data_IF_629250778578
#
_entry.id   IF_629250778578
#
_cell.length_a   1.000
_cell.length_b   1.000
_cell.length_c   1.000
_cell.angle_alpha   90.00
_cell.angle_beta   90.00
_cell.angle_gamma   90.00
#
_symmetry.space_group_name_H-M   'P 1'
#
loop_
_entity.id
_entity.type
_entity.pdbx_description
1 polymer ?
#
# COMPACT_ATOMS: atom_id res chain seq x y z
N UNK A 1 -12.04 -34.82 15.70
CA UNK A 1 -11.17 -34.92 17.31
C UNK A 1 -11.33 -34.08 18.38
N UNK A 2 -12.51 -34.81 19.00
CA UNK A 2 -12.73 -34.09 20.72
C UNK A 2 -11.47 -34.13 21.75
N UNK A 3 -10.65 -33.02 22.25
CA UNK A 3 -9.83 -33.47 22.91
C UNK A 3 -10.30 -32.65 24.66
N UNK A 4 -10.81 -33.61 25.44
CA UNK A 4 -11.21 -33.70 26.62
C UNK A 4 -10.38 -33.11 27.84
N UNK A 5 -9.73 -32.16 28.71
CA UNK A 5 -9.20 -31.65 29.50
C UNK A 5 -10.09 -31.82 30.74
N UNK A 6 -10.24 -33.04 31.34
CA UNK A 6 -10.24 -33.37 32.80
C UNK A 6 -9.19 -32.69 33.52
N UNK A 7 -9.41 -31.50 35.16
CA UNK A 7 -8.50 -31.41 35.78
C UNK A 7 -8.83 -32.02 36.85
N UNK A 8 -8.63 -32.98 37.29
CA UNK A 8 -8.71 -33.47 38.83
C UNK A 8 -8.31 -32.15 40.08
N UNK A 9 -9.27 -31.96 40.88
CA UNK A 9 -8.99 -31.42 42.08
C UNK A 9 -8.38 -32.03 43.10
N UNK A 10 -7.14 -31.84 42.87
CA UNK A 10 -6.29 -32.50 44.45
C UNK A 10 -5.94 -31.62 45.72
N UNK A 11 -6.82 -31.70 46.50
CA UNK A 11 -6.44 -30.78 48.58
C UNK A 11 -5.25 -31.39 48.41
N UNK A 12 -3.99 -30.74 48.32
CA UNK A 12 -2.61 -30.37 49.15
C UNK A 12 -2.42 -29.15 49.09
N UNK A 13 -2.71 -28.60 50.55
CA UNK A 13 -1.88 -27.69 51.23
C UNK A 13 -0.48 -27.52 51.35
N UNK A 14 0.28 -27.40 50.20
CA UNK A 14 1.94 -26.90 50.38
C UNK A 14 2.02 -25.44 50.94
N UNK A 15 2.30 -25.19 52.04
CA UNK A 15 2.35 -23.96 52.18
C UNK A 15 4.06 -23.32 52.11
N UNK A 16 3.74 -22.71 50.74
CA UNK A 16 5.02 -22.22 50.39
C UNK A 16 5.62 -21.20 51.36
N UNK A 17 7.18 -21.74 51.91
CA UNK A 17 7.64 -20.86 52.15
C UNK A 17 8.03 -19.52 52.36
N UNK A 18 8.25 -18.61 53.15
CA UNK A 18 8.15 -16.97 53.02
C UNK A 18 9.31 -16.71 51.95
N UNK A 19 10.40 -16.99 52.07
CA UNK A 19 11.54 -16.86 51.06
C UNK A 19 11.21 -16.82 49.57
N UNK A 20 10.41 -17.93 49.13
CA UNK A 20 10.05 -18.14 47.66
C UNK A 20 9.08 -17.12 47.51
N UNK A 21 7.84 -16.98 48.14
CA UNK A 21 7.11 -15.67 48.16
C UNK A 21 8.13 -14.41 47.20
N UNK A 22 9.20 -13.82 48.48
CA UNK A 22 10.21 -13.14 48.04
C UNK A 22 10.57 -13.22 47.12
N UNK A 23 11.50 -14.45 46.69
CA UNK A 23 11.94 -14.64 45.52
C UNK A 23 10.75 -14.66 44.15
N UNK A 24 9.53 -14.50 44.21
CA UNK A 24 8.71 -14.54 43.49
C UNK A 24 8.15 -12.97 42.96
N UNK A 25 7.89 -12.13 43.92
CA UNK A 25 7.67 -10.94 43.82
C UNK A 25 9.02 -10.28 43.56
N UNK A 26 10.54 -10.92 43.95
CA UNK A 26 11.32 -10.06 43.27
C UNK A 26 11.69 -10.45 41.91
N UNK A 27 11.72 -11.83 41.18
CA UNK A 27 11.49 -11.83 39.74
C UNK A 27 9.84 -10.91 39.09
N UNK A 28 9.38 -10.93 39.60
CA UNK A 28 7.98 -10.12 38.85
C UNK A 28 8.44 -8.57 38.91
N UNK A 29 9.32 -8.07 40.00
CA UNK A 29 9.41 -6.81 39.47
C UNK A 29 10.73 -6.61 38.62
N UNK A 30 11.40 -7.59 38.45
CA UNK A 30 12.46 -7.64 37.96
C UNK A 30 12.24 -8.11 36.09
N UNK A 31 10.98 -8.75 35.74
CA UNK A 31 10.74 -8.72 34.12
C UNK A 31 9.86 -7.31 34.21
N UNK A 32 8.96 -7.06 35.17
CA UNK A 32 8.58 -5.90 34.87
C UNK A 32 9.11 -3.99 34.61
N UNK A 33 11.02 -4.64 35.62
CA UNK A 33 11.68 -3.64 35.35
C UNK A 33 12.28 -3.67 33.92
N UNK A 34 12.22 -4.67 33.00
CA UNK A 34 13.43 -5.16 31.86
C UNK A 34 11.97 -4.93 30.60
N UNK A 35 10.80 -4.18 30.82
CA UNK A 35 9.57 -4.29 29.95
C UNK A 35 9.37 -2.45 30.19
N UNK A 36 9.78 -1.60 31.10
CA UNK A 36 10.46 -0.34 31.00
C UNK A 36 11.21 0.48 30.85
N UNK A 37 12.50 -0.25 29.45
CA UNK A 37 12.85 0.61 28.62
C UNK A 37 12.25 1.38 27.28
N UNK A 38 11.83 2.56 27.70
CA UNK A 38 11.83 3.77 26.91
C UNK A 38 11.30 3.58 25.30
N UNK A 39 9.54 3.78 25.53
CA UNK A 39 8.74 3.95 24.70
C UNK A 39 9.30 5.32 23.75
N UNK A 40 10.70 5.49 23.20
CA UNK A 40 10.95 7.11 22.41
C UNK A 40 12.17 6.25 21.48
N UNK A 41 12.19 5.23 21.52
CA UNK A 41 13.07 4.49 20.37
C UNK A 41 12.12 3.89 19.13
N UNK A 42 12.08 4.27 18.26
CA UNK A 42 11.34 4.22 16.96
C UNK A 42 11.87 3.01 16.29
N UNK A 43 11.54 2.09 17.01
CA UNK A 43 12.31 0.66 15.61
C UNK A 43 11.76 1.01 14.55
N UNK A 44 12.69 0.54 13.46
CA UNK A 44 12.47 1.06 11.92
C UNK A 44 12.10 -0.21 11.08
N UNK A 45 10.79 -0.63 11.65
CA UNK A 45 10.00 -1.43 10.98
C UNK A 45 9.25 -1.70 11.04
N UNK A 46 8.12 -0.02 11.62
CA UNK A 46 6.93 0.11 11.03
C UNK A 46 7.09 0.96 9.55
N UNK A 47 7.39 0.57 8.78
CA UNK A 47 6.99 0.80 7.11
C UNK A 47 5.70 -0.10 6.82
N UNK A 48 5.19 -0.90 7.44
CA UNK A 48 4.44 -1.85 6.91
C UNK A 48 2.86 -1.97 6.69
N UNK A 49 2.39 -0.37 6.66
CA UNK A 49 0.87 -0.36 6.28
C UNK A 49 0.93 0.29 5.18
N UNK A 50 2.10 0.82 3.58
CA UNK A 50 2.71 0.48 2.70
C UNK A 50 2.76 -1.27 2.25
N UNK A 51 3.53 -1.76 2.92
CA UNK A 51 3.63 -3.50 2.37
C UNK A 51 2.12 -4.07 2.52
N UNK A 52 1.39 -4.11 4.10
CA UNK A 52 0.49 -4.38 3.72
C UNK A 52 -0.72 -4.26 2.81
N UNK A 53 -0.92 -2.95 2.60
CA UNK A 53 -1.75 -2.58 1.18
C UNK A 53 -1.06 -2.99 0.47
N UNK A 54 -0.25 -2.98 -0.11
CA UNK A 54 0.70 -3.17 -1.51
C UNK A 54 0.09 -5.09 -1.49
N UNK A 55 0.83 -5.91 -0.66
CA UNK A 55 0.39 -7.17 -0.57
C UNK A 55 -0.83 -7.18 -1.06
N UNK A 56 -2.14 -6.29 0.34
CA UNK A 56 -3.68 -6.69 -0.54
C UNK A 56 -3.63 -6.49 -2.15
N UNK A 57 -3.33 -5.44 -2.49
CA UNK A 57 -3.51 -5.01 -3.65
C UNK A 57 -3.16 -6.05 -5.08
N UNK A 58 -1.99 -6.55 -4.16
CA UNK A 58 -0.78 -7.47 -4.89
C UNK A 58 -2.10 -8.99 -5.19
N UNK A 59 -2.72 -9.12 -4.10
CA UNK A 59 -4.10 -10.33 -3.82
C UNK A 59 -4.70 -10.09 -4.79
N UNK A 60 -5.45 -9.06 -4.65
CA UNK A 60 -6.38 -8.41 -5.53
C UNK A 60 -6.09 -8.57 -6.90
N UNK A 61 -5.11 -7.80 -7.48
CA UNK A 61 -5.04 -7.79 -8.81
C UNK A 61 -4.24 -9.61 -9.46
N UNK A 62 -4.46 -10.36 -8.53
CA UNK A 62 -3.68 -11.78 -8.84
C UNK A 62 -5.34 -12.29 -8.86
N UNK A 63 -6.60 -11.94 -7.97
CA UNK A 63 -7.68 -12.71 -7.88
C UNK A 63 -8.45 -12.42 -9.29
N UNK A 64 -7.96 -10.99 -9.71
CA UNK A 64 -8.44 -10.42 -10.86
C UNK A 64 -8.10 -11.31 -11.88
N UNK A 65 -6.96 -11.42 -12.26
CA UNK A 65 -6.22 -12.08 -13.13
C UNK A 65 -7.01 -13.85 -13.16
N UNK A 66 -7.21 -14.01 -11.98
CA UNK A 66 -7.57 -15.47 -12.41
C UNK A 66 -8.71 -16.11 -12.43
N UNK A 67 -9.66 -14.84 -12.29
CA UNK A 67 -11.41 -14.75 -12.72
C UNK A 67 -10.73 -14.08 -13.86
N UNK A 68 -10.32 -13.58 -14.81
CA UNK A 68 -10.35 -12.75 -15.95
C UNK A 68 -9.84 -14.56 -16.85
N UNK A 69 -9.09 -15.45 -16.30
CA UNK A 69 -8.11 -16.47 -16.96
C UNK A 69 -9.21 -17.14 -17.22
N UNK A 70 -10.38 -17.82 -15.60
CA UNK A 70 -11.11 -18.39 -15.73
C UNK A 70 -12.05 -18.48 -16.67
N UNK A 71 -12.95 -17.12 -16.81
CA UNK A 71 -13.65 -16.61 -17.76
C UNK A 71 -13.21 -16.99 -18.71
N UNK A 72 -12.16 -16.67 -19.49
CA UNK A 72 -11.46 -17.00 -20.81
C UNK A 72 -11.58 -18.74 -21.20
N UNK A 73 -11.91 -19.11 -20.22
CA UNK A 73 -11.24 -20.70 -20.41
C UNK A 73 -12.89 -21.30 -19.97
N UNK A 74 -13.62 -20.67 -19.57
CA UNK A 74 -15.28 -20.95 -18.94
C UNK A 74 -16.00 -20.54 -20.66
N UNK A 75 -15.32 -19.49 -21.16
CA UNK A 75 -15.99 -18.89 -22.90
C UNK A 75 -15.43 -20.04 -23.88
N UNK A 76 -13.77 -20.77 -23.48
CA UNK A 76 -13.55 -21.60 -24.72
C UNK A 76 -14.40 -23.28 -24.69
N UNK A 77 -14.37 -23.69 -23.45
CA UNK A 77 -14.99 -24.98 -22.80
C UNK A 77 -16.67 -24.77 -23.33
N UNK A 78 -17.30 -23.49 -23.01
CA UNK A 78 -18.36 -23.31 -23.66
C UNK A 78 -18.94 -23.69 -25.23
N UNK A 79 -17.80 -23.00 -26.08
CA UNK A 79 -18.01 -22.78 -27.57
C UNK A 79 -17.21 -24.67 -28.14
N UNK A 80 -16.41 -24.89 -27.25
CA UNK A 80 -16.25 -26.25 -27.66
C UNK A 80 -17.67 -27.30 -27.29
N UNK A 81 -18.03 -27.41 -26.35
CA UNK A 81 -19.40 -27.99 -25.93
C UNK A 81 -20.38 -27.92 -27.35
N UNK A 82 -20.81 -26.37 -27.44
CA UNK A 82 -21.41 -25.97 -28.40
C UNK A 82 -21.63 -26.92 -29.91
N UNK A 83 -20.00 -27.07 -30.09
CA UNK A 83 -19.67 -27.73 -31.46
C UNK A 83 -19.79 -28.65 -31.36
N UNK A 84 -19.36 -29.83 -30.10
CA UNK A 84 -19.51 -31.02 -30.08
C UNK A 84 -20.69 -31.59 -29.99
N UNK A 85 -22.21 -30.63 -29.40
CA UNK A 85 -23.95 -30.83 -29.50
C UNK A 85 -23.56 -31.05 -30.93
N UNK A 86 -23.55 -29.88 -31.97
CA UNK A 86 -23.95 -29.66 -33.44
C UNK A 86 -23.15 -30.84 -33.94
N UNK A 87 -22.26 -31.17 -33.75
CA UNK A 87 -21.52 -32.71 -34.25
C UNK A 87 -22.38 -33.74 -34.04
N UNK A 88 -22.33 -33.96 -32.60
CA UNK A 88 -23.49 -34.93 -32.23
C UNK A 88 -24.66 -35.17 -33.13
N UNK A 89 -25.38 -34.46 -33.22
CA UNK A 89 -26.64 -33.78 -34.05
C UNK A 89 -26.03 -34.09 -35.28
N UNK A 90 -25.25 -33.68 -36.20
CA UNK A 90 -24.95 -33.88 -37.27
C UNK A 90 -24.48 -35.49 -37.84
N UNK A 91 -23.69 -35.85 -36.96
CA UNK A 91 -23.78 -37.59 -37.00
C UNK A 91 -24.70 -38.42 -36.50
N UNK A 92 -25.77 -37.83 -35.84
CA UNK A 92 -26.91 -38.44 -35.55
C UNK A 92 -27.74 -38.39 -37.13
N UNK A 93 -28.23 -37.22 -37.70
CA UNK A 93 -28.82 -37.21 -39.06
C UNK A 93 -28.07 -38.06 -39.82
N UNK A 94 -27.19 -37.92 -39.72
CA UNK A 94 -26.44 -38.58 -41.04
C UNK A 94 -26.88 -40.23 -40.92
N UNK A 95 -26.54 -41.04 -39.54
CA UNK A 95 -27.11 -42.12 -39.14
C UNK A 95 -28.24 -42.65 -39.51
N UNK A 96 -29.38 -41.48 -39.44
CA UNK A 96 -30.96 -41.49 -39.75
C UNK A 96 -31.02 -41.82 -40.98
N UNK A 97 -30.28 -40.87 -41.96
CA UNK A 97 -30.12 -40.64 -43.58
C UNK A 97 -29.97 -41.92 -43.77
N UNK A 98 -29.24 -42.81 -43.50
CA UNK A 98 -28.46 -43.91 -44.00
C UNK A 98 -28.72 -45.34 -44.07
N UNK A 99 -29.99 -44.78 -42.13
CA UNK A 99 -30.90 -45.77 -41.95
C UNK A 99 -32.36 -45.80 -43.05
N UNK A 100 -32.16 -44.56 -43.46
CA UNK A 100 -34.18 -44.36 -44.26
C UNK A 100 -33.53 -45.05 -45.94
N UNK A 101 -32.04 -44.20 -46.31
CA UNK A 101 -31.56 -44.88 -48.23
C UNK A 101 -31.85 -46.37 -47.58
N UNK A 102 -31.08 -47.00 -46.38
CA UNK A 102 -31.57 -48.85 -46.82
C UNK A 102 -32.65 -49.32 -46.44
N UNK A 103 -33.74 -48.47 -45.93
CA UNK A 103 -35.24 -49.29 -45.95
C UNK A 103 -35.76 -49.18 -47.11
N UNK A 104 -35.59 -47.93 -47.81
CA UNK A 104 -35.43 -47.83 -49.45
C UNK A 104 -35.11 -48.47 -50.27
N UNK A 105 -34.01 -48.75 -50.32
CA UNK A 105 -33.13 -49.46 -51.37
C UNK A 105 -33.30 -51.64 -50.85
N UNK A 106 -34.64 -51.57 -50.64
CA UNK A 106 -35.51 -53.33 -50.43
C UNK A 106 -34.88 -53.79 -51.80
N UNK A 107 -35.06 -53.19 -52.99
CA UNK A 107 -34.94 -53.97 -54.65
C UNK A 107 -33.37 -54.69 -54.67
N UNK A 108 -32.40 -54.11 -54.15
CA UNK A 108 -31.15 -54.67 -54.67
C UNK A 108 -29.83 -54.66 -53.82
N UNK A 109 -29.39 -56.47 -54.15
CA UNK A 109 -28.32 -56.94 -53.42
C UNK A 109 -27.97 -56.99 -52.17
N UNK A 110 -27.97 -58.26 -51.77
CA UNK A 110 -28.00 -58.56 -49.83
C UNK A 110 -26.13 -58.45 -49.72
N UNK A 111 -25.42 -58.20 -50.47
CA UNK A 111 -23.68 -58.17 -50.57
C UNK A 111 -23.76 -56.43 -50.01
N UNK A 112 -24.51 -55.82 -50.29
CA UNK A 112 -24.77 -53.96 -49.61
C UNK A 112 -25.11 -54.16 -48.36
N UNK A 113 -26.19 -54.53 -47.82
CA UNK A 113 -26.64 -54.72 -46.52
C UNK A 113 -25.62 -55.08 -45.48
N UNK A 114 -24.44 -55.79 -45.88
CA UNK A 114 -23.26 -56.61 -44.74
C UNK A 114 -22.41 -54.53 -44.48
N UNK A 115 -21.83 -54.22 -45.71
CA UNK A 115 -21.25 -52.93 -45.79
C UNK A 115 -22.11 -51.93 -44.85
N UNK A 116 -23.20 -51.70 -45.37
CA UNK A 116 -24.46 -50.85 -44.37
C UNK A 116 -24.45 -51.04 -43.16
N UNK A 117 -24.69 -52.47 -42.65
CA UNK A 117 -24.45 -52.21 -41.26
C UNK A 117 -23.02 -52.18 -40.67
N UNK A 118 -21.73 -52.62 -40.86
CA UNK A 118 -20.90 -52.39 -40.68
C UNK A 118 -20.12 -50.65 -40.40
N UNK A 119 -20.48 -50.18 -41.19
CA UNK A 119 -21.13 -48.11 -41.15
C UNK A 119 -21.98 -47.74 -39.86
N UNK A 120 -22.90 -48.52 -40.19
CA UNK A 120 -24.19 -48.21 -38.58
C UNK A 120 -23.06 -48.61 -37.71
N UNK A 121 -21.98 -50.16 -37.62
CA UNK A 121 -21.83 -50.35 -35.99
C UNK A 121 -20.85 -48.85 -36.06
N UNK A 122 -19.73 -48.46 -36.77
CA UNK A 122 -18.75 -47.35 -36.53
C UNK A 122 -19.13 -46.89 -36.31
N UNK A 123 -20.76 -45.76 -36.88
CA UNK A 123 -21.15 -44.21 -36.46
C UNK A 123 -21.54 -44.64 -35.18
N UNK A 124 -22.33 -45.84 -34.70
CA UNK A 124 -22.45 -45.69 -33.23
C UNK A 124 -21.40 -45.81 -32.19
N UNK A 125 -20.27 -46.66 -32.92
CA UNK A 125 -19.23 -46.14 -31.63
C UNK A 125 -18.73 -44.92 -31.81
N UNK A 126 -19.09 -43.99 -32.77
CA UNK A 126 -18.39 -42.74 -32.78
C UNK A 126 -19.38 -41.93 -32.34
N UNK A 127 -20.43 -41.99 -32.30
CA UNK A 127 -21.82 -41.32 -31.32
C UNK A 127 -21.26 -41.50 -29.84
N UNK A 128 -21.33 -42.69 -29.52
CA UNK A 128 -20.94 -43.31 -28.35
C UNK A 128 -19.58 -42.24 -27.39
N UNK A 129 -18.87 -42.32 -28.41
CA UNK A 129 -17.24 -41.70 -27.93
C UNK A 129 -17.36 -39.96 -27.97
N UNK A 130 -18.31 -39.69 -28.80
CA UNK A 130 -18.73 -38.22 -28.85
C UNK A 130 -19.81 -37.94 -27.66
N UNK A 131 -20.04 -38.58 -27.22
CA UNK A 131 -21.46 -38.18 -26.15
C UNK A 131 -20.38 -38.51 -24.88
N UNK A 132 -19.12 -39.14 -24.80
CA UNK A 132 -18.80 -39.63 -23.38
C UNK A 132 -17.72 -38.07 -23.76
N UNK A 133 -16.96 -37.82 -24.65
CA UNK A 133 -16.62 -36.52 -24.63
C UNK A 133 -17.17 -35.15 -24.27
N UNK A 134 -18.72 -34.99 -24.73
CA UNK A 134 -19.45 -34.14 -24.61
C UNK A 134 -19.60 -33.87 -22.83
N UNK A 135 -19.67 -35.40 -22.20
CA UNK A 135 -20.26 -35.23 -20.86
C UNK A 135 -18.84 -35.06 -20.34
N UNK A 136 -17.49 -35.48 -20.72
CA UNK A 136 -16.49 -34.92 -19.61
C UNK A 136 -16.41 -33.44 -20.00
N UNK A 137 -16.48 -33.06 -21.22
CA UNK A 137 -16.42 -31.54 -20.77
C UNK A 137 -17.48 -30.69 -20.28
N UNK A 138 -18.55 -31.16 -20.27
CA UNK A 138 -19.83 -30.47 -19.45
C UNK A 138 -19.58 -30.57 -17.95
N UNK A 139 -19.06 -31.41 -17.52
CA UNK A 139 -18.41 -31.77 -16.35
C UNK A 139 -17.03 -30.66 -15.96
N UNK A 140 -16.22 -30.76 -16.75
CA UNK A 140 -15.33 -29.34 -16.84
C UNK A 140 -15.68 -28.17 -16.30
N UNK A 141 -16.91 -27.93 -17.87
CA UNK A 141 -17.65 -26.43 -17.72
C UNK A 141 -18.02 -26.44 -16.33
N UNK A 142 -18.86 -27.42 -15.90
CA UNK A 142 -19.69 -27.18 -14.33
C UNK A 142 -18.45 -26.35 -13.18
N UNK A 143 -17.09 -27.19 -12.93
CA UNK A 143 -16.01 -27.48 -12.28
C UNK A 143 -15.90 -25.67 -12.46
N UNK A 144 -15.58 -25.69 -14.01
CA UNK A 144 -14.73 -24.07 -14.04
C UNK A 144 -15.66 -23.16 -13.59
N UNK A 145 -17.19 -23.06 -13.66
CA UNK A 145 -18.19 -22.18 -12.83
C UNK A 145 -18.14 -21.87 -11.56
N UNK A 146 -18.07 -23.16 -10.96
CA UNK A 146 -18.05 -23.20 -9.64
C UNK A 146 -16.60 -22.41 -9.22
N UNK A 147 -15.61 -22.70 -9.44
CA UNK A 147 -14.13 -22.23 -9.39
C UNK A 147 -14.58 -20.67 -9.41
N UNK A 148 -15.07 -19.87 -10.80
CA UNK A 148 -15.55 -18.62 -11.02
C UNK A 148 -16.46 -18.19 -9.74
N UNK A 149 -17.51 -18.78 -9.29
CA UNK A 149 -18.44 -18.07 -7.97
C UNK A 149 -17.77 -18.26 -7.25
N UNK A 150 -16.58 -19.16 -6.68
CA UNK A 150 -15.90 -18.62 -5.89
C UNK A 150 -15.11 -17.49 -5.66
N UNK A 151 -14.03 -17.80 -6.83
CA UNK A 151 -13.59 -16.24 -7.10
C UNK A 151 -14.44 -14.99 -6.93
N UNK A 152 -14.95 -14.71 -7.74
CA UNK A 152 -16.23 -13.80 -7.05
C UNK A 152 -16.60 -13.21 -6.04
N UNK A 153 -16.89 -14.20 -5.19
CA UNK A 153 -17.27 -13.98 -3.45
C UNK A 153 -16.20 -13.72 -2.55
N UNK A 154 -15.30 -14.09 -2.96
CA UNK A 154 -13.84 -14.26 -2.42
C UNK A 154 -13.02 -12.62 -2.50
N UNK A 155 -13.83 -11.91 -3.99
CA UNK A 155 -13.04 -10.56 -4.33
C UNK A 155 -14.09 -9.85 -4.04
N UNK A 156 -15.20 -10.13 -3.86
CA UNK A 156 -16.33 -9.36 -2.70
C UNK A 156 -16.48 -8.97 -1.60
N UNK A 157 -15.23 -10.17 -0.62
CA UNK A 157 -14.89 -10.44 0.65
C UNK A 157 -13.97 -9.04 0.93
N UNK A 158 -12.72 -9.35 -0.26
CA UNK A 158 -11.92 -8.28 0.33
C UNK A 158 -12.19 -6.71 -0.16
N UNK A 159 -13.43 -6.69 -0.97
CA UNK A 159 -13.74 -5.36 -1.32
C UNK A 159 -14.72 -4.79 0.23
N UNK A 160 -15.46 -5.36 0.53
CA UNK A 160 -15.78 -5.24 1.60
C UNK A 160 -14.64 -5.33 3.03
N UNK A 161 -13.92 -5.99 3.25
CA UNK A 161 -12.53 -5.72 4.06
C UNK A 161 -12.13 -4.01 3.48
N UNK A 162 -11.73 -3.82 2.39
CA UNK A 162 -11.41 -2.88 2.10
C UNK A 162 -12.42 -1.26 2.60
N UNK A 163 -13.70 -1.36 2.18
CA UNK A 163 -14.63 -0.15 2.57
C UNK A 163 -15.07 -0.11 4.40
N UNK A 164 -15.12 -1.26 5.39
CA UNK A 164 -15.06 -0.88 5.98
C UNK A 164 -13.81 -0.83 7.22
N UNK A 165 -12.24 -0.95 6.48
CA UNK A 165 -11.43 -0.23 7.17
C UNK A 165 -11.11 1.21 7.01
N UNK A 166 -11.62 1.53 5.31
CA UNK A 166 -11.77 3.09 5.12
C UNK A 166 -12.66 3.49 6.05
N UNK A 167 -13.64 2.97 6.09
CA UNK A 167 -14.56 3.48 7.06
C UNK A 167 -14.58 4.04 8.57
N UNK A 168 -13.64 2.84 8.83
CA UNK A 168 -13.21 3.39 10.40
C UNK A 168 -12.08 4.37 10.45
N UNK A 169 -11.28 4.29 9.57
CA UNK A 169 -9.95 5.70 9.85
C UNK A 169 -11.29 6.85 9.14
N UNK A 170 -11.59 6.84 8.58
CA UNK A 170 -12.89 7.89 8.19
C UNK A 170 -13.62 8.37 9.32
N UNK A 171 -14.17 7.54 10.01
CA UNK A 171 -14.86 7.54 11.38
C UNK A 171 -13.46 8.49 12.92
N UNK A 172 -12.61 7.46 12.84
CA UNK A 172 -11.09 8.20 13.06
C UNK A 172 -10.56 9.80 13.13
N UNK A 173 -10.85 9.73 12.28
CA UNK A 173 -10.17 11.94 11.43
C UNK A 173 -11.40 12.42 11.43
N UNK A 174 -12.60 12.11 11.59
CA UNK A 174 -14.08 12.97 11.94
C UNK A 174 -14.09 12.88 13.32
N UNK A 175 -14.41 12.28 13.86
CA UNK A 175 -13.48 12.47 15.52
C UNK A 175 -13.24 13.37 15.82
N UNK A 176 -11.92 12.63 15.30
CA UNK A 176 -10.36 14.20 15.40
C UNK A 176 -10.59 15.52 15.38
N UNK A 177 -11.53 15.84 14.14
CA UNK A 177 -11.65 17.01 13.68
C UNK A 177 -12.53 17.41 14.82
N UNK A 178 -13.74 16.66 14.74
CA UNK A 178 -14.95 17.41 15.72
C UNK A 178 -14.15 17.91 17.32
N UNK A 179 -13.18 17.10 18.08
CA UNK A 179 -12.13 17.28 18.87
C UNK A 179 -11.68 18.78 18.64
N UNK A 180 -10.68 18.42 17.79
CA UNK A 180 -10.56 19.80 16.95
C UNK A 180 -11.02 21.26 16.94
N UNK A 181 -12.37 21.15 16.66
CA UNK A 181 -13.36 22.08 16.60
C UNK A 181 -13.77 22.49 17.83
N UNK A 182 -14.34 21.78 18.79
CA UNK A 182 -14.76 21.96 19.81
C UNK A 182 -13.14 22.33 20.84
N UNK A 183 -12.01 22.52 20.55
CA UNK A 183 -10.99 22.47 21.47
C UNK A 183 -10.50 24.40 20.79
N UNK A 184 -11.04 24.42 19.42
CA UNK A 184 -11.00 25.79 18.83
C UNK A 184 -12.12 26.69 19.00
N UNK A 185 -13.47 26.39 19.57
CA UNK A 185 -14.07 27.06 20.16
C UNK A 185 -13.84 27.05 21.51
N UNK A 186 -13.26 26.62 22.30
CA UNK A 186 -12.79 26.61 23.44
C UNK A 186 -11.79 27.35 23.84
N UNK A 187 -11.00 27.64 23.06
CA UNK A 187 -9.98 28.11 22.65
C UNK A 187 -10.28 29.93 22.47
N UNK A 188 -11.23 29.95 21.26
CA UNK A 188 -12.18 31.34 21.55
C UNK A 188 -12.98 31.65 22.25
N UNK A 189 -13.82 31.11 22.82
CA UNK A 189 -14.85 31.22 24.02
C UNK A 189 -13.48 32.05 25.23
N UNK A 190 -12.28 31.51 25.91
CA UNK A 190 -11.22 31.57 26.61
C UNK A 190 -10.44 33.09 25.55
N UNK A 191 -10.16 33.29 24.97
CA UNK A 191 -9.65 34.70 24.39
C UNK A 191 -10.69 35.35 24.23
N UNK A 192 -12.42 35.40 24.71
CA UNK A 192 -12.97 36.14 24.66
C UNK A 192 -13.53 36.18 26.38
N UNK A 193 -13.14 35.49 27.33
CA UNK A 193 -13.01 35.43 28.49
C UNK A 193 -11.75 36.34 28.65
N UNK A 194 -10.77 36.05 28.49
CA UNK A 194 -9.26 36.88 28.62
C UNK A 194 -9.48 38.05 28.15
N UNK A 195 -9.84 38.57 27.14
CA UNK A 195 -10.20 39.81 26.51
C UNK A 195 -10.93 40.78 27.47
N UNK A 196 -12.31 39.92 27.78
CA UNK A 196 -13.05 40.58 28.86
C UNK A 196 -12.62 40.74 30.54
N UNK A 197 -11.41 39.86 30.86
CA UNK A 197 -10.55 39.91 32.17
C UNK A 197 -9.94 40.97 31.70
N UNK A 198 -9.08 41.62 30.78
CA UNK A 198 -7.90 42.25 30.22
C UNK A 198 -8.91 43.62 30.22
N UNK A 199 -10.08 43.79 29.55
CA UNK A 199 -11.04 44.88 30.03
C UNK A 199 -11.06 45.37 31.36
N UNK A 200 -11.62 44.10 32.07
CA UNK A 200 -11.85 44.49 33.83
C UNK A 200 -11.02 44.90 34.19
N UNK A 201 -9.76 43.61 33.92
CA UNK A 201 -8.16 44.39 34.43
C UNK A 201 -7.63 45.68 34.58
N UNK A 202 -8.17 46.00 32.69
CA UNK A 202 -7.53 47.37 32.44
C UNK A 202 -8.37 48.54 33.43
N UNK A 203 -9.67 48.27 33.59
CA UNK A 203 -10.75 48.86 33.91
C UNK A 203 -10.12 49.06 36.00
N UNK A 204 -10.06 47.66 36.52
CA UNK A 204 -9.71 47.53 37.91
C UNK A 204 -8.53 48.38 37.73
N UNK A 205 -7.00 47.99 37.13
CA UNK A 205 -5.86 48.83 37.01
C UNK A 205 -5.86 50.61 36.71
N UNK A 206 -6.97 50.83 36.12
CA UNK A 206 -7.25 52.35 36.05
C UNK A 206 -8.02 52.65 37.62
N UNK A 207 -8.83 51.82 38.52
CA UNK A 207 -8.90 51.87 39.41
C UNK A 207 -8.02 51.25 40.51
N UNK A 208 -6.84 50.55 40.65
CA UNK A 208 -6.09 50.48 41.55
C UNK A 208 -4.32 50.03 40.79
N UNK A 209 -4.01 51.16 40.96
CA UNK A 209 -3.02 51.13 42.27
C UNK A 209 -3.11 49.14 43.11
N UNK A 210 -2.20 48.85 42.79
CA UNK A 210 -1.74 47.87 43.83
C UNK A 210 -1.68 45.58 43.05
N UNK A 211 -0.71 45.60 42.71
CA UNK A 211 -0.11 43.80 42.66
C UNK A 211 -0.39 43.13 41.74
N UNK A 212 -0.10 42.18 40.51
CA UNK A 212 1.55 41.47 40.53
C UNK A 212 1.22 39.68 40.71
N UNK A 213 1.41 39.06 40.22
CA UNK A 213 2.83 38.66 39.39
C UNK A 213 2.66 37.46 38.77
N UNK A 214 3.57 37.17 37.59
CA UNK A 214 3.93 35.60 36.88
C UNK A 214 5.54 35.65 36.90
N UNK A 215 6.30 34.46 37.30
CA UNK A 215 7.73 34.21 37.46
C UNK A 215 9.30 35.00 36.72
N UNK A 216 8.99 35.08 35.58
CA UNK A 216 9.83 35.91 34.95
C UNK A 216 9.47 37.82 35.08
N UNK A 217 8.21 37.82 35.25
CA UNK A 217 7.64 39.29 36.05
C UNK A 217 8.57 39.19 37.60
N UNK A 218 8.23 38.37 38.44
CA UNK A 218 9.11 38.02 39.62
C UNK A 218 10.38 38.45 39.61
N UNK A 219 11.30 38.47 39.05
CA UNK A 219 12.92 38.88 39.43
C UNK A 219 13.04 40.41 38.69
N UNK A 220 11.61 40.50 37.81
CA UNK A 220 12.11 41.91 36.88
C UNK A 220 11.25 42.73 38.31
N UNK A 221 10.36 42.48 38.53
CA UNK A 221 9.24 43.29 39.66
C UNK A 221 9.87 42.60 41.02
N UNK A 222 11.02 42.01 41.65
CA UNK A 222 11.94 42.15 42.57
C UNK A 222 12.39 43.45 42.19
N UNK A 223 13.27 43.42 41.11
CA UNK A 223 14.27 44.59 40.98
C UNK A 223 13.56 45.54 40.93
N UNK A 224 12.05 46.33 40.64
CA UNK A 224 11.36 47.26 40.41
C UNK A 224 10.83 47.45 41.72
N UNK A 225 10.79 46.73 42.66
CA UNK A 225 10.24 46.86 43.96
C UNK A 225 11.53 47.15 44.77
N UNK A 226 12.21 46.51 44.77
CA UNK A 226 13.72 47.38 45.28
C UNK A 226 14.25 48.54 45.04
N UNK A 227 13.83 48.82 43.56
CA UNK A 227 14.06 49.93 43.20
C UNK A 227 12.78 51.16 43.66
N UNK A 228 11.41 50.62 43.69
CA UNK A 228 10.44 51.35 44.68
C UNK A 228 10.56 51.74 45.58
N UNK A 229 11.10 51.16 46.58
CA UNK A 229 11.37 50.55 48.28
C UNK A 229 12.37 51.67 48.30
N UNK A 230 13.49 51.91 47.06
CA UNK A 230 14.47 52.76 47.28
C UNK A 230 13.97 54.12 47.51
N UNK A 231 12.81 54.22 46.28
CA UNK A 231 11.99 56.03 46.02
C UNK A 231 11.78 55.99 47.44
N UNK A 232 10.49 54.91 48.01
CA UNK A 232 9.61 55.10 48.85
C UNK A 232 10.30 55.58 50.44
N UNK A 233 12.02 55.33 50.53
CA UNK A 233 12.49 55.62 51.55
C UNK A 233 13.29 56.42 51.69
N UNK A 234 13.41 57.39 50.08
CA UNK A 234 13.78 58.32 49.93
C UNK A 234 13.19 59.44 50.24
N UNK A 235 11.91 59.13 49.61
CA UNK A 235 10.83 59.83 49.78
C UNK A 235 9.99 59.86 51.44
N UNK A 236 10.16 58.82 52.32
CA UNK A 236 9.90 58.85 53.61
C UNK A 236 10.88 59.78 54.42
N UNK A 237 12.37 60.02 53.97
CA UNK A 237 13.30 60.48 54.45
C UNK A 237 12.84 61.93 54.15
N UNK A 238 12.77 62.14 52.77
CA UNK A 238 12.22 63.47 52.51
C UNK A 238 11.04 64.38 52.80
N UNK A 239 10.19 63.68 53.12
CA UNK A 239 8.75 63.79 54.06
C UNK A 239 8.66 63.69 55.10
N UNK A 240 9.81 63.55 55.78
CA UNK A 240 10.07 63.77 57.35
C UNK A 240 10.92 64.93 57.72
N UNK A 241 11.70 65.22 56.85
CA UNK A 241 12.87 65.95 57.25
C UNK A 241 12.11 67.57 56.42
N UNK A 242 10.92 67.47 55.63
CA UNK A 242 9.59 68.83 55.45
C UNK A 242 8.67 68.67 56.35
N UNK A 243 8.61 67.64 57.25
CA UNK A 243 7.14 67.96 58.40
C UNK A 243 7.91 68.85 59.28
N UNK A 244 9.15 68.52 60.00
CA UNK A 244 10.40 68.64 60.73
C UNK A 244 10.78 70.34 60.51
N UNK A 245 10.91 71.03 59.74
CA UNK A 245 11.56 72.53 59.29
C UNK A 245 10.03 73.31 58.55
N UNK A 246 9.94 73.96 58.82
CA UNK A 246 9.17 75.38 58.03
C UNK A 246 9.99 75.51 56.75
N UNK A 247 9.72 75.04 55.76
CA UNK A 247 10.45 74.99 54.67
C UNK A 247 9.40 76.12 53.96
N UNK A 248 9.99 76.73 52.61
CA UNK A 248 9.45 77.57 52.07
C UNK A 248 8.71 76.71 51.11
N UNK A 249 7.31 77.28 50.68
CA UNK A 249 6.55 76.26 49.64
C UNK A 249 7.19 76.07 48.10
N UNK A 250 8.17 76.64 47.82
CA UNK A 250 9.25 76.96 46.69
C UNK A 250 9.79 75.64 46.60
N UNK A 251 10.78 75.58 47.99
CA UNK A 251 11.85 74.13 48.06
C UNK A 251 10.71 72.42 47.93
N UNK A 252 9.53 72.76 48.44
CA UNK A 252 8.89 71.45 48.10
C UNK A 252 8.57 71.23 47.13
N UNK A 253 8.17 72.14 46.12
CA UNK A 253 8.21 72.00 44.56
C UNK A 253 9.38 71.90 43.98
N UNK A 254 10.00 71.95 44.25
CA UNK A 254 11.30 71.59 43.40
C UNK A 254 12.08 70.45 43.91
N UNK A 255 11.25 70.06 45.28
CA UNK A 255 12.00 68.16 45.31
C UNK A 255 11.17 67.58 44.64
N UNK A 256 9.54 67.71 44.20
CA UNK A 256 8.33 67.30 43.39
C UNK A 256 8.85 67.31 42.11
N UNK A 257 9.58 68.34 41.53
CA UNK A 257 10.10 68.22 40.38
C UNK A 257 10.76 67.14 39.86
N UNK A 258 12.31 67.65 40.85
CA UNK A 258 13.40 66.40 40.81
C UNK A 258 12.77 65.20 40.81
N UNK A 259 11.94 64.79 41.96
CA UNK A 259 11.13 63.58 42.43
C UNK A 259 10.73 62.78 40.97
N UNK A 260 9.53 63.81 40.08
CA UNK A 260 8.94 63.95 38.97
C UNK A 260 9.90 63.31 37.95
N UNK A 261 11.02 64.39 37.92
CA UNK A 261 12.35 64.00 36.74
C UNK A 261 13.08 63.02 36.96
N UNK A 262 13.45 61.75 38.41
CA UNK A 262 13.50 60.47 38.56
C UNK A 262 12.88 59.71 38.37
N UNK A 263 11.52 59.52 38.11
CA UNK A 263 10.81 58.70 38.18
C UNK A 263 10.35 58.70 36.67
N UNK A 264 10.93 59.84 35.91
CA UNK A 264 10.86 60.55 34.30
C UNK A 264 11.71 59.26 33.84
N UNK A 265 13.07 59.37 34.14
CA UNK A 265 14.06 59.02 33.85
C UNK A 265 14.25 58.04 33.79
N UNK A 266 13.82 57.29 35.20
CA UNK A 266 14.19 55.69 35.70
C UNK A 266 12.96 54.98 34.67
N UNK A 267 11.58 55.66 34.35
CA UNK A 267 10.57 55.01 33.49
C UNK A 267 11.26 54.95 32.05
N UNK A 268 11.68 55.66 31.63
CA UNK A 268 12.57 56.01 30.39
C UNK A 268 13.43 55.24 29.79
N UNK A 269 14.58 55.06 30.86
CA UNK A 269 15.58 54.01 31.00
C UNK A 269 15.06 52.56 31.15
N UNK A 270 13.52 52.50 32.12
CA UNK A 270 13.08 50.76 31.84
C UNK A 270 12.55 50.95 30.43
N UNK A 271 11.89 51.61 29.95
CA UNK A 271 10.82 51.22 28.57
C UNK A 271 12.30 51.40 27.45
N UNK A 272 13.33 52.20 27.24
CA UNK A 272 14.38 51.73 26.57
C UNK A 272 15.09 50.56 26.35
N UNK A 273 14.88 49.67 27.68
CA UNK A 273 15.57 48.53 28.12
C UNK A 273 14.91 47.64 27.34
N UNK A 274 13.42 47.64 27.75
CA UNK A 274 12.40 46.82 27.23
C UNK A 274 12.42 47.03 25.36
N UNK A 275 11.90 47.81 25.14
CA UNK A 275 12.05 48.43 23.94
C UNK A 275 13.56 47.21 22.95
N UNK A 276 15.17 47.68 23.55
CA UNK A 276 16.11 46.58 23.37
C UNK A 276 16.25 45.10 23.39
N UNK A 277 15.54 44.97 24.78
CA UNK A 277 15.18 43.16 24.87
C UNK A 277 14.01 42.46 23.67
N UNK A 278 13.03 43.72 23.17
CA UNK A 278 12.04 42.99 21.96
C UNK A 278 13.04 43.26 20.61
N UNK A 279 13.78 44.03 20.46
CA UNK A 279 14.27 44.35 19.22
C UNK A 279 15.51 43.12 19.49
N UNK A 280 16.04 42.69 20.21
CA UNK A 280 17.05 41.68 20.53
C UNK A 280 15.98 40.50 20.10
N UNK A 281 15.11 40.11 20.70
CA UNK A 281 14.44 38.95 20.18
C UNK A 281 13.49 38.89 19.05
N UNK A 282 13.38 39.98 18.83
CA UNK A 282 13.07 39.84 17.46
C UNK A 282 14.17 39.42 15.97
N UNK A 283 14.94 40.43 16.32
CA UNK A 283 16.50 39.93 15.47
C UNK A 283 16.76 38.33 15.58
N UNK A 284 17.06 37.70 16.76
CA UNK A 284 16.90 36.29 17.15
C UNK A 284 15.89 35.23 16.46
N UNK A 285 14.54 35.68 15.98
CA UNK A 285 13.59 35.33 15.90
C UNK A 285 13.67 35.26 14.11
N UNK A 286 13.87 36.35 13.86
CA UNK A 286 14.42 36.99 12.69
C UNK A 286 15.32 35.74 11.49
N UNK A 287 16.33 35.80 12.64
CA UNK A 287 17.83 34.94 12.35
C UNK A 287 17.33 33.37 12.18
N UNK A 288 16.52 32.85 13.20
CA UNK A 288 15.78 31.59 13.19
C UNK A 288 14.98 31.35 11.65
N UNK A 289 14.08 32.65 11.41
CA UNK A 289 13.60 32.15 10.08
C UNK A 289 14.44 32.31 8.90
N UNK A 290 15.68 33.48 8.59
CA UNK A 290 16.22 32.87 8.04
C UNK A 290 16.99 31.94 7.42
N UNK A 291 17.38 31.09 9.26
CA UNK A 291 18.26 29.53 8.80
C UNK A 291 17.30 28.43 8.75
N UNK A 292 15.79 28.52 8.65
CA UNK A 292 14.77 27.98 8.40
C UNK A 292 14.87 27.64 7.00
N UNK A 293 14.24 28.99 6.32
CA UNK A 293 14.47 29.18 4.61
C UNK A 293 15.41 28.57 3.87
N UNK A 294 16.99 28.78 4.54
CA UNK A 294 18.01 28.42 3.84
C UNK A 294 17.85 27.09 3.80
N UNK A 295 17.27 26.12 4.72
CA UNK A 295 17.13 24.70 5.27
C UNK A 295 16.31 23.95 4.47
N UNK A 296 15.08 24.52 4.12
CA UNK A 296 14.16 25.10 3.26
C UNK A 296 14.42 24.77 1.81
N UNK A 297 15.05 25.44 1.55
CA UNK A 297 15.81 25.61 -0.05
C UNK A 297 16.97 24.98 -0.19
N UNK A 298 17.97 24.34 0.46
CA UNK A 298 18.71 22.93 0.78
C UNK A 298 18.42 22.00 0.81
N UNK A 299 16.81 21.49 0.91
CA UNK A 299 16.62 20.10 0.97
C UNK A 299 15.24 20.68 -0.24
N UNK A 300 15.30 21.74 -1.52
CA UNK A 300 14.22 21.42 -2.38
C UNK A 300 15.11 21.48 -3.07
N UNK A 301 16.68 21.56 -3.05
CA UNK A 301 17.73 21.48 -3.73
C UNK A 301 18.04 19.64 -4.23
N UNK A 302 18.13 18.93 -2.79
CA UNK A 302 18.17 17.50 -2.89
C UNK A 302 17.36 17.18 -3.14
N UNK A 303 16.37 17.45 -3.10
CA UNK A 303 15.09 16.93 -3.58
C UNK A 303 14.73 16.54 -5.32
N UNK A 304 15.30 18.20 -5.95
CA UNK A 304 15.51 18.57 -7.76
C UNK A 304 16.50 17.21 -8.11
N UNK A 305 17.58 17.12 -7.26
CA UNK A 305 18.93 16.22 -7.32
C UNK A 305 18.24 15.01 -7.62
N UNK A 306 17.81 14.57 -6.61
CA UNK A 306 17.14 13.04 -6.35
C UNK A 306 16.52 12.47 -7.55
N UNK A 307 15.36 13.84 -7.73
CA UNK A 307 14.70 13.15 -9.00
C UNK A 307 15.01 13.59 -10.08
N UNK A 308 16.64 14.05 -10.58
CA UNK A 308 16.54 14.16 -11.53
C UNK A 308 17.51 12.71 -11.87
N UNK A 309 17.95 12.49 -10.74
CA UNK A 309 18.68 11.35 -10.65
C UNK A 309 18.28 9.48 -10.77
N UNK A 310 16.75 9.80 -10.34
CA UNK A 310 15.65 8.94 -10.69
C UNK A 310 15.51 8.87 -11.62
N UNK A 311 15.22 9.92 -12.69
CA UNK A 311 14.94 10.15 -13.90
C UNK A 311 15.27 9.34 -15.10
N UNK A 312 16.88 9.62 -14.44
CA UNK A 312 17.89 9.08 -15.59
C UNK A 312 18.29 7.61 -15.07
N UNK A 313 18.32 7.17 -14.38
CA UNK A 313 18.16 5.59 -13.86
C UNK A 313 17.04 5.06 -14.64
N UNK A 314 16.02 5.62 -14.34
CA UNK A 314 14.47 4.89 -15.27
C UNK A 314 14.70 5.07 -16.60
N UNK A 315 15.51 5.84 -17.37
CA UNK A 315 15.58 6.27 -18.69
C UNK A 315 16.87 5.42 -18.69
N UNK A 316 17.55 4.97 -17.87
CA UNK A 316 18.47 4.16 -18.43
C UNK A 316 18.10 2.42 -18.56
N UNK A 317 17.43 2.48 -17.78
CA UNK A 317 17.01 0.60 -17.20
C UNK A 317 15.75 0.85 -18.71
N UNK A 318 14.98 1.39 -18.29
CA UNK A 318 14.13 1.27 -20.32
C UNK A 318 14.92 0.84 -21.04
N UNK A 319 16.32 1.79 -21.43
CA UNK A 319 16.95 1.76 -23.07
C UNK A 319 17.72 0.11 -22.34
N UNK A 320 18.21 -0.30 -21.41
CA UNK A 320 18.45 -1.88 -21.39
C UNK A 320 17.80 -2.66 -21.66
N UNK A 321 16.36 -2.86 -21.23
CA UNK A 321 15.11 -3.51 -21.22
C UNK A 321 15.32 -3.68 -22.71
N UNK A 322 14.71 -3.00 -23.26
CA UNK A 322 14.39 -2.70 -24.69
C UNK A 322 15.67 -3.18 -25.58
N UNK A 323 17.08 -2.85 -25.65
CA UNK A 323 18.42 -3.76 -26.05
C UNK A 323 18.06 -5.09 -25.95
N UNK A 324 17.88 -5.87 -24.67
CA UNK A 324 17.59 -7.05 -24.19
C UNK A 324 16.59 -7.71 -24.98
N UNK A 325 15.95 -7.31 -25.55
CA UNK A 325 14.56 -7.65 -26.07
C UNK A 325 14.86 -7.96 -27.34
N UNK A 326 15.81 -6.75 -28.16
CA UNK A 326 16.02 -7.21 -29.52
C UNK A 326 16.96 -8.20 -29.43
N UNK A 327 18.08 -8.37 -28.66
CA UNK A 327 19.24 -8.89 -28.73
C UNK A 327 18.39 -10.38 -28.79
N UNK A 328 17.36 -10.58 -27.65
CA UNK A 328 16.58 -12.06 -27.69
C UNK A 328 15.60 -12.11 -29.35
N UNK A 329 15.06 -11.21 -29.63
CA UNK A 329 14.40 -11.74 -30.90
C UNK A 329 14.98 -11.81 -32.33
N UNK A 330 16.01 -10.99 -32.04
CA UNK A 330 17.53 -11.14 -33.27
C UNK A 330 18.19 -12.91 -33.35
N UNK A 331 18.34 -13.34 -31.94
CA UNK A 331 19.22 -14.80 -31.91
C UNK A 331 18.09 -15.67 -32.02
N UNK A 332 16.64 -15.05 -31.60
CA UNK A 332 15.75 -16.17 -32.00
C UNK A 332 15.62 -16.40 -33.11
N UNK A 333 15.50 -15.04 -33.94
CA UNK A 333 15.17 -15.30 -35.46
C UNK A 333 15.67 -16.17 -36.27
N UNK A 334 17.74 -15.55 -35.88
CA UNK A 334 18.82 -16.81 -36.46
C UNK A 334 18.87 -17.73 -36.53
N UNK A 335 18.58 -18.21 -35.33
CA UNK A 335 18.77 -19.26 -34.95
C UNK A 335 17.24 -20.15 -35.52
N UNK A 336 16.39 -19.62 -35.26
CA UNK A 336 14.77 -20.56 -36.16
C UNK A 336 15.11 -20.43 -37.33
N UNK A 337 15.59 -19.40 -38.63
CA UNK A 337 16.13 -19.36 -39.68
C UNK A 337 17.12 -20.21 -40.01
N UNK A 338 18.16 -20.65 -39.66
CA UNK A 338 19.32 -21.68 -39.67
C UNK A 338 18.94 -22.90 -39.38
N UNK A 339 18.15 -23.22 -38.53
CA UNK A 339 17.74 -24.36 -38.00
C UNK A 339 16.68 -25.25 -39.00
N UNK A 340 15.83 -24.32 -39.65
CA UNK A 340 14.94 -24.73 -40.25
C UNK A 340 15.89 -24.68 -41.65
N UNK A 341 16.49 -23.98 -42.06
CA UNK A 341 16.90 -23.88 -43.46
C UNK A 341 18.29 -25.66 -43.55
N UNK A 342 19.08 -25.92 -42.41
CA UNK A 342 19.26 -26.56 -42.25
C UNK A 342 18.66 -28.22 -42.00
N UNK A 343 17.35 -28.03 -41.47
CA UNK A 343 16.65 -29.11 -41.28
C UNK A 343 16.54 -29.75 -42.65
N UNK A 344 15.69 -28.51 -43.76
CA UNK A 344 15.12 -28.40 -45.17
C UNK A 344 15.78 -29.34 -45.49
N UNK A 345 17.23 -28.75 -45.67
CA UNK A 345 18.26 -29.02 -46.65
C UNK A 345 18.43 -30.26 -46.78
N UNK A 346 18.65 -30.76 -45.16
CA UNK A 346 18.94 -32.06 -45.29
C UNK A 346 17.98 -33.49 -45.32
N UNK A 347 16.60 -33.02 -45.01
CA UNK A 347 15.44 -33.83 -45.32
C UNK A 347 15.21 -33.52 -47.18
N UNK A 348 15.57 -32.55 -47.13
CA UNK A 348 15.54 -32.54 -48.86
C UNK A 348 16.31 -33.62 -49.48
N UNK A 349 17.49 -33.72 -49.14
CA UNK A 349 18.64 -34.07 -49.82
C UNK A 349 18.34 -35.88 -49.48
N UNK A 350 18.15 -36.43 -48.15
CA UNK A 350 17.69 -37.20 -47.64
C UNK A 350 16.34 -38.23 -48.66
N UNK A 351 15.63 -37.55 -48.88
CA UNK A 351 14.47 -38.01 -49.63
C UNK A 351 14.09 -37.61 -51.16
N UNK A 352 15.49 -36.97 -51.75
CA UNK A 352 15.86 -37.08 -52.72
C UNK A 352 16.54 -38.15 -53.25
N UNK A 353 17.94 -38.64 -52.35
CA UNK A 353 18.38 -39.90 -52.09
C UNK A 353 18.00 -40.89 -52.61
N UNK A 354 17.13 -41.17 -51.28
CA UNK A 354 16.78 -42.60 -50.90
C UNK A 354 15.46 -42.87 -52.45
N UNK A 355 14.58 -41.84 -52.71
CA UNK A 355 13.71 -42.13 -54.04
C UNK A 355 14.63 -42.17 -55.39
N UNK A 356 15.61 -41.79 -55.32
CA UNK A 356 16.09 -41.66 -56.78
C UNK A 356 16.95 -43.34 -56.87
N UNK A 357 17.32 -43.89 -55.49
CA UNK A 357 17.91 -45.23 -55.78
C UNK A 357 17.26 -46.28 -55.49
N UNK A 358 15.97 -45.69 -54.79
CA UNK A 358 14.12 -46.91 -55.14
C UNK A 358 13.89 -46.74 -56.06
N UNK A 359 13.66 -46.03 -57.46
CA UNK A 359 13.42 -45.86 -58.36
C UNK A 359 14.51 -46.24 -59.42
N UNK A 360 15.84 -46.18 -58.95
CA UNK A 360 16.79 -46.69 -60.19
C UNK A 360 17.14 -48.20 -59.85
N UNK A 361 16.96 -49.04 -58.54
CA UNK A 361 16.74 -50.29 -58.41
C UNK A 361 15.60 -50.65 -59.32
N UNK A 362 14.31 -50.36 -59.00
CA UNK A 362 13.16 -50.95 -59.77
C UNK A 362 13.46 -50.93 -61.15
N UNK A 363 13.78 -50.14 -61.88
CA UNK A 363 14.15 -49.71 -62.95
C UNK A 363 15.05 -50.53 -63.98
N UNK A 364 16.26 -50.84 -62.98
CA UNK A 364 17.29 -51.82 -63.18
C UNK A 364 16.32 -53.38 -63.45
N UNK A 365 15.95 -53.72 -61.77
CA UNK A 365 15.29 -54.81 -61.96
C UNK A 365 14.11 -54.98 -62.89
N UNK A 366 13.11 -54.46 -63.46
CA UNK A 366 12.40 -54.55 -64.27
C UNK A 366 13.08 -54.63 -65.68
N UNK A 367 13.91 -53.62 -66.25
CA UNK A 367 14.80 -53.85 -67.16
C UNK A 367 15.65 -55.50 -67.44
N UNK A 368 16.42 -55.64 -66.55
CA UNK A 368 16.79 -57.64 -66.02
C UNK A 368 15.75 -58.60 -66.66
N UNK A 369 14.67 -58.04 -65.86
CA UNK A 369 13.59 -59.33 -66.12
C UNK A 369 12.86 -59.00 -67.84
N UNK A 370 12.80 -57.94 -68.62
CA UNK A 370 12.48 -58.14 -69.96
C UNK A 370 13.42 -58.47 -70.67
N UNK A 371 14.74 -58.46 -70.76
CA UNK A 371 16.21 -58.40 -71.26
C UNK A 371 15.87 -59.99 -71.27
N UNK A 372 15.78 -60.82 -70.16
CA UNK A 372 15.45 -62.36 -70.24
C UNK A 372 14.65 -62.93 -70.75
N UNK A 373 13.16 -62.21 -70.38
CA UNK A 373 12.15 -62.72 -71.49
C UNK A 373 12.63 -62.42 -72.85
N UNK A 374 13.15 -61.77 -73.46
CA UNK A 374 13.06 -61.19 -74.66
C UNK A 374 14.68 -62.61 -75.10
N UNK A 375 15.55 -62.56 -74.23
CA UNK A 375 16.48 -64.03 -74.93
C UNK A 375 15.54 -65.23 -74.59
N UNK A 376 14.60 -65.78 -73.60
CA UNK A 376 13.83 -66.66 -73.97
C UNK A 376 12.82 -67.11 -75.43
N UNK A 377 12.60 -65.82 -75.95
CA UNK A 377 11.63 -65.51 -77.42
C UNK A 377 12.66 -65.70 -78.34
N UNK A 378 13.87 -65.15 -78.59
CA UNK A 378 14.87 -65.62 -79.79
C UNK A 378 15.12 -67.58 -79.72
#
# INVERSE_FOLDING_TARGET
>A
MKLLFSYSRSKGGAMLSPPLLLLCCLLYTAIDRVTRVDARSGVPFLHSINSRNAAKEAYAAHLENELEVTRRQLYTSQNTCTTLRKRCEDQRKETLRLMSSSAAATTSVEKDRGQDKEQLMQQNKEIKRLQRKLEQETQQFQEQVEKLTLLEAEMKEMQKMNVQSNEAEVKDYAEKLEQSQQKQTKYEQEIQMLTLKLEAAQLAAQQQQEGEEDLSIVFRAQELQEQLQSVREKYSTVLNTAKDGGYDEDYQKEIEKEMDRSIQLALEKTLKAVENEWETKYAAVEQKMARILDHVESLESERDTALSQLEASISSSSIAELNEQQLKEELTLELTESLTKVLTDQLTEQLTAELTETLAKKIERKYKKKYKQMQQEL
#
